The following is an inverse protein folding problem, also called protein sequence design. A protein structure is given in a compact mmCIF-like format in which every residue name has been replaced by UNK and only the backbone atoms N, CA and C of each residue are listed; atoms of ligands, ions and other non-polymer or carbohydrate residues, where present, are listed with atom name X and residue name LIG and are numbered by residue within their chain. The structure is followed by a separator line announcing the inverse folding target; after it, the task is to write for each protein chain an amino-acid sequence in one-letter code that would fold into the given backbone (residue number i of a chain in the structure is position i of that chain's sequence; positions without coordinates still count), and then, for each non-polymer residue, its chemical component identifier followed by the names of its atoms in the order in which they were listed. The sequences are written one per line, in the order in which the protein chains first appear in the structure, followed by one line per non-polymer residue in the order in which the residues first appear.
data_IF_262298380493
#
_entry.id   IF_262298380493
#
_cell.length_a   1.000
_cell.length_b   1.000
_cell.length_c   1.000
_cell.angle_alpha   90.00
_cell.angle_beta   90.00
_cell.angle_gamma   90.00
#
_symmetry.space_group_name_H-M   'P 1'
#
loop_
_entity.id
_entity.type
_entity.pdbx_description
1 polymer ?
#
# COMPACT_ATOMS: atom_id res chain seq x y z
N UNK A 1 2.32 -4.93 -27.00
CA UNK A 1 1.07 -4.52 -27.39
C UNK A 1 0.22 -4.32 -25.66
N UNK A 2 1.15 -3.78 -24.79
CA UNK A 2 1.16 -3.65 -22.92
C UNK A 2 -0.64 -2.82 -23.13
N UNK A 3 -0.98 -3.43 -21.74
CA UNK A 3 -2.65 -2.48 -21.74
C UNK A 3 -2.56 -1.11 -21.46
N UNK A 4 -1.75 -0.33 -22.28
CA UNK A 4 -1.52 0.87 -22.22
C UNK A 4 -2.43 1.54 -23.70
N UNK A 5 -3.13 0.68 -24.32
CA UNK A 5 -4.57 1.55 -25.05
C UNK A 5 -6.03 1.85 -24.32
N UNK A 6 -5.91 1.19 -22.86
CA UNK A 6 -7.05 2.25 -21.89
C UNK A 6 -6.86 3.25 -21.54
N UNK A 7 -6.99 4.44 -22.36
CA UNK A 7 -6.85 5.46 -22.01
C UNK A 7 -8.15 6.27 -21.20
N UNK A 8 -8.16 6.66 -19.73
CA UNK A 8 -8.67 6.93 -19.14
C UNK A 8 -10.04 7.80 -19.93
N UNK A 9 -9.92 8.75 -20.70
CA UNK A 9 -10.48 9.44 -21.64
C UNK A 9 -11.96 7.77 -22.17
N UNK A 10 -11.05 6.83 -22.50
CA UNK A 10 -12.70 5.78 -23.14
C UNK A 10 -12.92 5.36 -21.85
N UNK A 11 -12.16 4.74 -20.44
CA UNK A 11 -12.98 4.14 -19.75
C UNK A 11 -14.27 5.01 -18.92
N UNK A 12 -14.32 6.63 -19.20
CA UNK A 12 -15.53 7.57 -19.10
C UNK A 12 -16.63 7.49 -19.90
N UNK A 13 -16.40 7.47 -20.99
CA UNK A 13 -17.25 7.13 -22.02
C UNK A 13 -18.31 5.39 -21.61
N UNK A 14 -17.23 4.76 -21.30
CA UNK A 14 -17.80 3.35 -21.30
C UNK A 14 -18.77 3.09 -19.51
N UNK A 15 -17.97 3.94 -19.10
CA UNK A 15 -18.79 4.31 -18.09
C UNK A 15 -20.63 5.06 -17.56
N UNK A 16 -20.39 5.96 -18.71
CA UNK A 16 -21.51 6.83 -18.81
C UNK A 16 -22.52 6.23 -19.51
N UNK A 17 -22.27 4.99 -20.55
CA UNK A 17 -22.95 4.39 -21.33
C UNK A 17 -23.42 2.88 -20.05
N UNK A 18 -22.71 2.79 -19.30
CA UNK A 18 -23.10 1.25 -18.52
C UNK A 18 -24.46 2.32 -17.36
N UNK A 19 -23.46 3.65 -16.84
CA UNK A 19 -24.74 4.38 -15.91
C UNK A 19 -26.31 4.64 -16.66
N UNK A 20 -26.27 4.63 -17.97
CA UNK A 20 -27.52 4.76 -18.29
C UNK A 20 -28.18 3.71 -18.92
N UNK A 21 -28.08 2.72 -19.37
CA UNK A 21 -28.35 1.13 -19.16
C UNK A 21 -28.89 0.74 -18.17
N UNK A 22 -28.18 0.82 -16.94
CA UNK A 22 -28.33 -0.11 -15.65
C UNK A 22 -28.99 1.14 -14.79
N UNK A 23 -28.80 2.05 -15.18
CA UNK A 23 -29.39 3.24 -14.34
C UNK A 23 -28.47 3.39 -12.83
N UNK A 24 -28.48 4.78 -12.77
CA UNK A 24 -27.70 5.48 -11.42
C UNK A 24 -27.73 4.33 -9.72
N UNK A 25 -28.94 4.11 -9.94
CA UNK A 25 -29.81 3.57 -8.63
C UNK A 25 -29.23 2.16 -8.86
N UNK A 26 -29.74 1.43 -9.75
CA UNK A 26 -28.98 -0.03 -9.43
C UNK A 26 -27.28 -0.08 -9.11
N UNK A 27 -26.67 0.86 -10.04
CA UNK A 27 -24.82 0.88 -9.83
C UNK A 27 -24.76 1.45 -8.26
N UNK A 28 -25.31 2.14 -7.94
CA UNK A 28 -25.43 2.89 -6.31
C UNK A 28 -25.46 1.61 -5.24
N UNK A 29 -26.88 0.72 -5.24
CA UNK A 29 -26.53 -0.03 -4.32
C UNK A 29 -25.61 -1.41 -4.16
N UNK A 30 -25.11 -1.92 -5.92
CA UNK A 30 -24.03 -2.98 -6.26
C UNK A 30 -22.72 -2.17 -5.62
N UNK A 31 -22.95 -0.94 -6.30
CA UNK A 31 -21.45 -0.64 -5.58
C UNK A 31 -21.25 -0.05 -4.75
N UNK A 32 -22.08 0.03 -3.83
CA UNK A 32 -22.11 0.14 -2.13
C UNK A 32 -22.06 -0.65 -1.26
N UNK A 33 -22.46 -2.32 -1.66
CA UNK A 33 -21.86 -3.42 -1.14
C UNK A 33 -20.89 -4.05 -1.54
N UNK A 34 -20.15 -3.89 -2.62
CA UNK A 34 -18.86 -4.42 -3.53
C UNK A 34 -17.99 -3.22 -2.83
N UNK A 35 -18.05 -1.67 -2.92
CA UNK A 35 -17.30 -0.74 -1.86
C UNK A 35 -17.08 -0.99 -0.91
N UNK A 36 -18.20 -1.21 0.05
CA UNK A 36 -18.26 -1.84 1.30
C UNK A 36 -17.00 -2.76 1.77
N UNK A 37 -17.02 -4.30 1.07
CA UNK A 37 -16.58 -4.75 0.79
C UNK A 37 -15.23 -4.38 0.82
N UNK A 38 -14.52 -3.96 -0.47
CA UNK A 38 -13.38 -3.51 -1.23
C UNK A 38 -12.96 -2.67 0.11
N UNK A 39 -13.60 -2.02 0.69
CA UNK A 39 -12.81 -0.89 1.57
C UNK A 39 -12.18 -1.48 2.51
N UNK A 40 -12.26 -2.02 3.46
CA UNK A 40 -11.65 -3.06 4.24
C UNK A 40 -10.18 -3.52 3.93
N UNK A 41 -10.03 -4.15 2.51
CA UNK A 41 -8.95 -4.68 2.02
C UNK A 41 -8.07 -3.26 1.65
N UNK A 42 -8.38 -2.09 1.04
CA UNK A 42 -7.75 -0.83 1.30
C UNK A 42 -7.33 -0.32 2.14
N UNK A 43 -7.80 -0.50 3.42
CA UNK A 43 -7.81 -0.36 4.52
C UNK A 43 -6.61 -1.14 5.04
N UNK A 44 -6.75 -2.45 5.24
CA UNK A 44 -5.66 -3.37 5.59
C UNK A 44 -4.30 -3.50 4.53
N UNK A 45 -4.22 -2.89 3.51
CA UNK A 45 -3.18 -3.00 2.89
C UNK A 45 -2.70 -1.53 2.95
N UNK A 46 -3.09 -0.27 3.37
CA UNK A 46 -2.73 0.86 3.59
C UNK A 46 -2.13 0.94 4.85
N UNK A 47 -2.16 0.28 6.18
CA UNK A 47 -2.26 -0.38 7.39
C UNK A 47 -0.81 -1.03 7.31
N UNK A 48 -0.69 -1.74 6.47
CA UNK A 48 0.58 -3.20 5.90
C UNK A 48 1.67 -1.61 5.42
N UNK A 49 0.82 -0.97 4.84
CA UNK A 49 2.37 -0.59 3.98
C UNK A 49 3.11 0.56 5.24
N UNK A 50 1.82 1.66 6.10
CA UNK A 50 2.03 2.28 7.21
C UNK A 50 3.40 1.23 7.90
N UNK A 51 2.74 0.05 8.79
CA UNK A 51 3.34 -0.82 9.39
C UNK A 51 4.99 -0.73 8.79
N UNK A 52 5.06 -1.61 7.50
CA UNK A 52 5.95 -2.33 6.72
C UNK A 52 7.25 -0.20 7.14
N UNK A 53 6.72 0.74 6.57
CA UNK A 53 7.59 1.73 6.77
C UNK A 53 7.93 2.11 8.26
N UNK A 54 7.27 2.16 9.28
CA UNK A 54 7.42 1.71 10.76
C UNK A 54 8.76 0.56 11.31
N UNK A 55 8.70 -0.35 10.62
CA UNK A 55 9.23 -1.55 10.87
C UNK A 55 10.61 -1.20 9.51
N UNK A 56 10.58 -0.36 8.89
CA UNK A 56 11.92 -0.14 8.29
C UNK A 56 12.61 1.04 9.05
N UNK A 57 12.06 1.95 9.98
CA UNK A 57 12.80 3.05 10.28
C UNK A 57 13.38 2.14 12.08
N UNK A 58 12.84 1.14 12.47
CA UNK A 58 13.19 0.63 13.40
C UNK A 58 14.63 -0.34 13.57
N UNK A 59 14.11 -1.18 12.22
CA UNK A 59 15.68 -1.92 12.07
C UNK A 59 16.78 -0.97 11.44
N UNK A 60 16.45 0.02 11.27
CA UNK A 60 17.59 1.00 10.87
C UNK A 60 18.29 1.65 11.93
N UNK A 61 17.33 1.69 13.06
CA UNK A 61 17.78 2.41 14.62
C UNK A 61 18.76 1.22 15.26
N UNK A 62 18.49 -0.26 15.19
CA UNK A 62 18.43 -1.10 15.93
C UNK A 62 20.09 -1.70 15.07
N UNK A 63 20.55 -1.74 13.36
CA UNK A 63 21.33 -1.97 12.83
C UNK A 63 22.83 -1.27 13.46
N UNK A 64 22.03 0.00 13.67
CA UNK A 64 23.28 1.60 13.72
C UNK A 64 23.52 1.47 15.31
N UNK A 65 22.70 0.70 16.36
CA UNK A 65 23.38 0.25 17.64
C UNK A 65 24.32 -0.90 17.65
N UNK A 66 23.71 -2.14 17.06
CA UNK A 66 24.71 -3.46 17.16
C UNK A 66 26.07 -3.47 17.10
N UNK A 67 26.45 -2.34 15.70
CA UNK A 67 27.89 -2.08 15.05
C UNK A 67 28.97 -1.53 15.89
N UNK A 68 28.36 -0.44 17.01
CA UNK A 68 29.16 0.10 17.87
C UNK A 68 29.83 -0.29 18.83
N UNK A 69 28.75 -1.40 20.09
CA UNK A 69 29.61 -1.88 20.41
C UNK A 69 30.71 -3.08 20.83
N UNK A 70 30.65 -3.29 19.36
CA UNK A 70 31.88 -4.27 18.94
C UNK A 70 33.00 -4.06 18.73
N UNK A 71 33.18 -2.92 18.85
CA UNK A 71 35.07 -2.56 18.30
C UNK A 71 35.67 -1.95 19.71
N UNK A 72 35.00 -1.41 21.29
CA UNK A 72 35.97 -1.07 21.88
C UNK A 72 35.98 -2.11 23.17
N UNK A 73 36.66 -3.02 22.88
CA UNK A 73 36.16 -3.88 24.19
C UNK A 73 37.38 -5.00 24.06
N UNK A 74 38.56 -4.91 22.98
CA UNK A 74 39.86 -5.50 23.20
C UNK A 74 41.31 -5.17 22.88
N UNK A 75 41.51 -3.75 24.08
CA UNK A 75 42.98 -3.61 24.15
C UNK A 75 42.88 -3.52 25.54
N UNK A 76 42.91 -4.51 26.29
CA UNK A 76 43.65 -4.90 27.63
C UNK A 76 44.63 -5.33 27.47
N UNK A 77 45.59 -5.14 28.64
CA UNK A 77 46.56 -5.86 29.18
C UNK A 77 47.65 -6.75 28.01
N UNK A 78 48.63 -6.33 27.07
CA UNK A 78 50.15 -6.71 27.12
C UNK A 78 51.00 -5.49 27.67
N UNK A 79 50.75 -5.32 28.68
CA UNK A 79 52.20 -5.05 29.45
C UNK A 79 52.45 -4.46 31.13
#
# INVERSE_FOLDING_TARGET
MGIGGVSVGSLLIVLVIVMLLFGTKRLRTIGSDLGGALSGFRKAVKEGEDTQESLSALESATVHSVHKDRSVGRTEHVR
#
